data_IF_662471348768
#
_entry.id   IF_662471348768
#
_cell.length_a   1.000
_cell.length_b   1.000
_cell.length_c   1.000
_cell.angle_alpha   90.00
_cell.angle_beta   90.00
_cell.angle_gamma   90.00
#
_symmetry.space_group_name_H-M   'P 1'
#
loop_
_entity.id
_entity.type
_entity.pdbx_description
1 polymer ?
#
# COMPACT_ATOMS: atom_id res chain seq x y z
N UNK A 1 -16.79 -3.75 -3.24
CA UNK A 1 -16.63 -3.80 -4.64
C UNK A 1 -15.70 -3.08 -5.54
N UNK A 2 -15.91 -1.90 -5.65
CA UNK A 2 -15.04 -1.05 -6.23
C UNK A 2 -13.70 -0.49 -5.68
N UNK A 3 -13.80 -0.43 -4.33
CA UNK A 3 -12.92 0.02 -3.27
C UNK A 3 -11.62 -1.13 -3.55
N UNK A 4 -11.99 -1.93 -3.39
CA UNK A 4 -11.49 -3.47 -3.34
C UNK A 4 -10.21 -3.40 -5.12
N UNK A 5 -10.71 -2.87 -5.95
CA UNK A 5 -10.21 -3.07 -7.63
C UNK A 5 -9.09 -1.53 -7.31
N UNK A 6 -9.46 -0.84 -6.33
CA UNK A 6 -8.07 0.06 -6.29
C UNK A 6 -7.08 -0.29 -5.71
N UNK A 7 -7.39 -0.94 -4.86
CA UNK A 7 -6.42 -1.45 -3.62
C UNK A 7 -5.72 -2.65 -4.59
N UNK A 8 -6.17 -3.55 -5.37
CA UNK A 8 -5.53 -4.45 -5.82
C UNK A 8 -4.92 -3.67 -7.42
N UNK A 9 -5.44 -3.07 -7.48
CA UNK A 9 -4.74 -1.99 -8.88
C UNK A 9 -3.75 -0.99 -8.02
N UNK A 10 -3.70 -0.60 -7.11
CA UNK A 10 -2.47 0.09 -6.31
C UNK A 10 -1.41 -1.11 -5.87
N UNK A 11 -1.56 -2.66 -5.75
CA UNK A 11 -0.89 -3.68 -5.47
C UNK A 11 0.15 -4.19 -6.55
N UNK A 12 -0.42 -3.78 -7.93
CA UNK A 12 0.87 -3.89 -8.67
C UNK A 12 1.48 -2.38 -9.28
N UNK A 13 1.30 -1.27 -8.82
CA UNK A 13 1.56 0.09 -9.06
C UNK A 13 2.75 0.29 -7.79
N UNK A 14 2.85 -0.23 -6.74
CA UNK A 14 3.42 0.34 -5.58
C UNK A 14 5.02 0.17 -6.14
N UNK A 15 5.19 -0.68 -7.37
CA UNK A 15 6.85 -0.91 -7.98
C UNK A 15 7.35 0.03 -8.49
N UNK A 16 6.95 1.21 -8.52
CA UNK A 16 7.33 2.20 -9.73
C UNK A 16 8.14 3.96 -8.89
N UNK A 17 8.20 3.86 -8.13
CA UNK A 17 8.97 5.17 -7.94
C UNK A 17 10.09 4.58 -6.36
N UNK A 18 10.86 4.45 -6.68
CA UNK A 18 12.54 4.55 -5.43
C UNK A 18 13.51 5.11 -6.91
N UNK A 19 13.45 6.07 -7.58
CA UNK A 19 14.54 7.20 -8.09
C UNK A 19 14.50 8.85 -7.06
N UNK A 20 15.18 8.48 -6.08
CA UNK A 20 15.37 9.24 -5.15
C UNK A 20 16.78 9.82 -5.65
N UNK A 21 16.96 10.84 -7.13
CA UNK A 21 18.33 12.03 -7.07
C UNK A 21 18.40 12.30 -5.89
N UNK A 22 19.24 12.01 -5.39
CA UNK A 22 20.35 13.11 -4.32
C UNK A 22 20.87 14.35 -5.10
N UNK A 23 20.55 15.35 -5.34
CA UNK A 23 21.37 16.61 -5.43
C UNK A 23 22.04 17.00 -4.91
N UNK A 24 23.76 17.11 -5.82
CA UNK A 24 24.41 17.31 -4.99
C UNK A 24 24.47 18.74 -4.55
N UNK A 25 24.73 18.97 -3.25
CA UNK A 25 25.23 20.55 -2.57
C UNK A 25 26.42 21.23 -3.40
N UNK A 26 26.39 22.10 -4.19
CA UNK A 26 27.64 22.76 -4.84
C UNK A 26 28.15 23.72 -4.05
N UNK A 27 29.55 23.93 -3.69
CA UNK A 27 30.28 24.24 -2.90
C UNK A 27 30.67 25.91 -4.12
N UNK A 28 30.37 26.70 -3.32
CA UNK A 28 31.18 28.32 -4.89
C UNK A 28 32.21 27.92 -5.38
N UNK A 29 32.39 27.65 -6.56
CA UNK A 29 33.43 28.00 -7.16
C UNK A 29 33.51 28.72 -8.49
N UNK A 30 33.88 29.68 -8.60
CA UNK A 30 33.67 30.72 -9.60
C UNK A 30 34.74 30.52 -10.99
N UNK A 31 33.88 29.78 -11.95
CA UNK A 31 34.11 29.70 -13.44
C UNK A 31 32.89 29.47 -13.75
N UNK A 32 33.33 30.75 -15.66
CA UNK A 32 31.93 30.85 -16.54
C UNK A 32 32.06 29.67 -17.13
N UNK A 33 31.30 28.51 -16.98
CA UNK A 33 30.98 27.75 -18.31
C UNK A 33 29.51 27.23 -18.54
N UNK A 34 29.07 27.94 -19.60
CA UNK A 34 27.57 27.70 -19.61
C UNK A 34 27.24 26.38 -19.17
N UNK A 35 25.92 26.29 -18.06
CA UNK A 35 25.66 24.90 -17.55
C UNK A 35 25.10 23.89 -19.15
N UNK A 36 25.79 23.48 -19.38
CA UNK A 36 25.31 22.05 -20.41
C UNK A 36 24.20 21.41 -19.55
N UNK A 37 22.88 21.86 -19.73
CA UNK A 37 21.45 21.14 -19.27
C UNK A 37 21.66 19.61 -19.47
N UNK A 38 21.68 18.99 -18.56
CA UNK A 38 21.68 16.99 -18.71
C UNK A 38 20.19 17.27 -19.75
N UNK A 39 21.27 16.40 -20.44
CA UNK A 39 19.96 16.27 -22.27
C UNK A 39 19.27 15.09 -21.20
N UNK A 40 18.17 15.04 -20.91
CA UNK A 40 17.14 13.73 -20.68
C UNK A 40 17.34 12.90 -21.10
N UNK A 41 17.67 11.32 -20.60
CA UNK A 41 17.83 9.99 -21.57
C UNK A 41 16.58 9.56 -22.41
N UNK A 42 16.54 9.73 -23.43
CA UNK A 42 15.63 9.08 -24.63
C UNK A 42 14.79 7.44 -23.98
N UNK A 43 13.40 7.58 -24.29
CA UNK A 43 13.09 6.68 -23.61
C UNK A 43 13.03 5.13 -24.08
N UNK A 44 14.23 5.39 -25.92
CA UNK A 44 14.70 4.53 -26.27
C UNK A 44 15.90 3.66 -25.75
N UNK A 45 16.93 5.00 -25.33
CA UNK A 45 17.73 4.44 -24.54
C UNK A 45 17.27 3.78 -23.23
N UNK A 46 16.28 4.70 -22.46
CA UNK A 46 15.75 3.45 -21.17
C UNK A 46 15.46 2.25 -21.85
N UNK A 47 14.40 2.02 -22.00
CA UNK A 47 13.94 0.90 -22.88
C UNK A 47 15.02 -0.44 -23.31
N UNK A 48 16.71 -0.07 -23.79
CA UNK A 48 17.79 -0.92 -24.42
C UNK A 48 18.03 -1.50 -22.83
N UNK A 49 18.19 -0.03 -22.23
CA UNK A 49 18.81 -0.44 -20.94
C UNK A 49 17.93 -1.63 -19.82
N UNK A 50 16.59 -1.18 -20.03
CA UNK A 50 15.52 -2.32 -19.06
C UNK A 50 16.20 -3.55 -20.22
N UNK A 51 15.85 -3.77 -21.33
CA UNK A 51 16.11 -4.68 -21.59
C UNK A 51 17.15 -5.48 -21.62
N UNK A 52 18.65 -5.13 -21.54
CA UNK A 52 19.91 -5.70 -21.11
C UNK A 52 19.68 -6.03 -19.74
N UNK A 53 18.77 -5.20 -18.72
CA UNK A 53 18.93 -5.37 -17.15
C UNK A 53 18.34 -6.90 -16.78
N UNK A 54 17.42 -7.31 -17.74
CA UNK A 54 16.39 -8.45 -17.73
C UNK A 54 16.84 -9.62 -18.10
N UNK A 55 17.85 -9.24 -18.70
CA UNK A 55 18.79 -10.72 -19.52
C UNK A 55 18.47 -11.83 -18.96
N UNK A 56 18.37 -13.27 -19.17
CA UNK A 56 18.37 -14.38 -17.97
C UNK A 56 17.29 -15.44 -18.64
N UNK A 57 16.63 -16.84 -18.10
CA UNK A 57 15.92 -17.34 -18.30
C UNK A 57 14.95 -17.31 -17.13
N UNK A 58 13.60 -17.35 -17.58
CA UNK A 58 12.34 -16.97 -16.46
C UNK A 58 11.59 -17.84 -16.63
N UNK A 59 11.12 -18.31 -15.07
CA UNK A 59 9.73 -19.09 -15.09
C UNK A 59 8.82 -18.88 -14.04
N UNK A 60 7.60 -19.08 -13.96
CA UNK A 60 6.32 -18.30 -13.73
C UNK A 60 6.73 -18.01 -11.78
N UNK A 61 6.49 -16.60 -11.69
CA UNK A 61 7.36 -16.42 -10.34
C UNK A 61 5.90 -17.25 -9.19
N UNK A 62 5.06 -16.54 -9.16
CA UNK A 62 4.34 -17.28 -7.92
C UNK A 62 4.39 -18.33 -8.22
N UNK A 63 3.26 -19.56 -8.84
CA UNK A 63 3.17 -21.05 -9.09
C UNK A 63 4.46 -21.64 -8.77
N UNK A 64 5.55 -21.34 -9.76
CA UNK A 64 6.67 -22.02 -10.19
C UNK A 64 7.24 -22.25 -9.32
N UNK A 65 7.76 -21.13 -8.37
CA UNK A 65 8.59 -20.49 -7.22
C UNK A 65 8.15 -20.16 -5.91
N UNK A 66 7.53 -19.27 -5.94
CA UNK A 66 6.89 -18.83 -4.45
C UNK A 66 5.69 -18.99 -3.59
N UNK A 67 5.18 -20.35 -4.10
CA UNK A 67 3.86 -21.13 -4.03
C UNK A 67 4.14 -22.12 -3.40
N UNK A 68 5.74 -22.61 -3.98
CA UNK A 68 6.31 -24.26 -3.11
C UNK A 68 5.88 -24.16 -1.44
N UNK A 69 5.52 -25.07 -0.99
CA UNK A 69 5.29 -25.23 0.55
C UNK A 69 6.31 -24.85 0.77
N UNK A 70 7.66 -25.29 0.48
CA UNK A 70 9.08 -25.03 1.41
C UNK A 70 9.04 -23.48 1.84
N UNK A 71 8.57 -22.50 0.89
CA UNK A 71 8.67 -21.07 1.26
C UNK A 71 7.53 -20.74 2.45
N UNK A 72 6.68 -21.46 3.08
CA UNK A 72 5.10 -21.16 4.05
C UNK A 72 5.97 -20.27 4.81
N UNK A 73 7.27 -20.64 5.05
CA UNK A 73 7.80 -20.24 6.32
C UNK A 73 8.16 -18.83 6.49
N UNK A 74 8.82 -18.34 4.96
CA UNK A 74 9.11 -17.20 4.79
C UNK A 74 7.97 -16.27 4.92
N UNK A 75 6.83 -16.57 3.85
CA UNK A 75 5.47 -15.70 3.63
C UNK A 75 4.91 -16.02 5.31
N UNK A 76 5.00 -16.72 6.21
CA UNK A 76 4.49 -15.99 7.22
C UNK A 76 5.37 -14.91 8.48
N UNK A 77 6.91 -15.33 7.99
CA UNK A 77 7.38 -14.64 8.92
C UNK A 77 7.87 -13.12 7.99
N UNK A 78 7.63 -12.80 7.45
CA UNK A 78 7.69 -11.43 6.43
C UNK A 78 6.16 -10.85 6.24
N UNK A 79 5.18 -11.81 6.65
CA UNK A 79 3.80 -10.91 6.14
C UNK A 79 3.87 -10.68 8.50
N UNK A 80 4.03 -11.71 8.99
CA UNK A 80 4.20 -11.04 10.38
C UNK A 80 5.13 -9.78 10.68
N UNK A 81 5.77 -9.53 10.36
CA UNK A 81 6.63 -8.39 10.29
C UNK A 81 6.18 -7.35 10.02
N UNK A 82 5.12 -7.04 8.87
CA UNK A 82 4.01 -6.16 8.35
C UNK A 82 2.65 -6.16 9.22
N UNK A 83 2.05 -7.17 9.67
CA UNK A 83 0.47 -7.11 10.30
C UNK A 83 0.74 -7.51 11.70
N UNK A 84 1.79 -7.92 12.35
CA UNK A 84 1.82 -8.74 13.49
C UNK A 84 1.19 -10.29 13.36
N UNK A 85 1.37 -10.96 14.63
CA UNK A 85 1.42 -12.31 14.34
C UNK A 85 0.28 -13.06 14.29
N UNK A 86 -1.34 -12.50 14.86
CA UNK A 86 -2.32 -13.23 14.60
C UNK A 86 -2.81 -13.21 13.74
N UNK A 87 -2.35 -11.87 12.45
CA UNK A 87 -3.45 -11.70 11.27
C UNK A 87 -3.06 -12.70 10.08
N UNK A 88 -1.46 -13.21 10.57
CA UNK A 88 -0.91 -13.81 9.45
C UNK A 88 -1.37 -14.67 8.66
N UNK A 89 -2.33 -15.40 8.78
CA UNK A 89 -2.75 -16.38 8.09
C UNK A 89 -3.77 -16.04 7.25
N UNK A 90 -4.50 -15.13 7.31
CA UNK A 90 -5.48 -14.62 6.92
C UNK A 90 -4.93 -13.38 5.67
N UNK A 91 -3.37 -12.66 5.92
CA UNK A 91 -2.93 -11.82 5.07
C UNK A 91 -2.42 -12.65 3.99
N UNK A 92 -1.82 -13.99 4.65
CA UNK A 92 -0.71 -14.93 3.41
C UNK A 92 -2.09 -15.38 2.36
N UNK A 93 -2.88 -15.90 3.07
CA UNK A 93 -4.45 -16.23 2.09
C UNK A 93 -5.05 -15.29 1.47
N UNK A 94 -4.95 -14.11 1.85
CA UNK A 94 -5.22 -12.95 0.74
C UNK A 94 -4.55 -12.72 -0.48
N UNK A 95 -2.97 -12.30 0.20
CA UNK A 95 -1.86 -12.11 -0.73
C UNK A 95 -2.06 -12.87 -2.30
N UNK A 96 -1.89 -14.46 -1.36
CA UNK A 96 -1.60 -15.29 -2.26
C UNK A 96 -3.03 -15.55 -3.36
N UNK A 97 -3.90 -15.67 -2.79
CA UNK A 97 -5.29 -14.91 -3.71
C UNK A 97 -5.32 -14.06 -4.52
N UNK A 98 -4.68 -12.98 -4.38
CA UNK A 98 -4.87 -11.80 -5.41
C UNK A 98 -3.73 -11.81 -6.37
N UNK A 99 -3.13 -13.29 -6.70
CA UNK A 99 -1.89 -13.11 -7.62
C UNK A 99 -2.10 -14.66 -8.00
N UNK A 100 -2.91 -15.63 -7.51
CA UNK A 100 -3.50 -16.89 -7.42
C UNK A 100 -4.24 -17.16 -8.86
N UNK A 101 -4.84 -16.56 -9.36
CA UNK A 101 -5.90 -16.09 -10.55
C UNK A 101 -5.44 -17.62 -11.47
N UNK A 102 -6.07 -18.47 -11.54
CA UNK A 102 -6.32 -19.48 -12.75
C UNK A 102 -6.35 -18.85 -14.03
N UNK A 103 -7.49 -17.76 -14.05
CA UNK A 103 -7.96 -17.48 -15.63
C UNK A 103 -7.92 -15.28 -15.55
N UNK A 104 -8.02 -15.50 -16.70
CA UNK A 104 -7.99 -14.34 -17.34
C UNK A 104 -9.45 -13.52 -18.89
N UNK A 105 -8.80 -12.83 -18.93
CA UNK A 105 -9.72 -12.16 -20.03
C UNK A 105 -11.25 -12.24 -19.66
N UNK A 106 -12.06 -12.78 -20.64
CA UNK A 106 -13.26 -12.96 -20.13
C UNK A 106 -13.85 -13.73 -18.80
N UNK A 107 -12.64 -14.77 -18.56
CA UNK A 107 -12.92 -15.48 -17.44
C UNK A 107 -12.40 -14.70 -16.41
N UNK A 108 -12.00 -13.69 -16.21
CA UNK A 108 -10.93 -13.30 -15.03
C UNK A 108 -11.63 -13.06 -14.06
N UNK A 109 -10.61 -13.67 -12.86
CA UNK A 109 -11.38 -13.11 -11.41
C UNK A 109 -11.30 -11.45 -11.42
N UNK A 110 -12.15 -10.71 -10.60
CA UNK A 110 -12.58 -9.31 -10.66
C UNK A 110 -11.70 -9.13 -9.39
N UNK A 111 -11.55 -10.38 -8.73
CA UNK A 111 -10.50 -9.65 -7.12
C UNK A 111 -9.26 -10.28 -7.34
N UNK A 112 -9.13 -10.82 -8.70
CA UNK A 112 -7.28 -11.16 -8.68
C UNK A 112 -6.69 -11.28 -10.23
N UNK A 113 -5.32 -11.17 -9.76
CA UNK A 113 -4.86 -11.71 -11.41
C UNK A 113 -4.01 -13.01 -11.58
N UNK A 114 -4.04 -13.17 -12.77
CA UNK A 114 -3.40 -14.10 -13.12
C UNK A 114 -1.90 -14.06 -13.31
N UNK A 115 -1.43 -14.25 -12.78
CA UNK A 115 0.37 -14.01 -12.95
C UNK A 115 1.16 -15.05 -13.55
N UNK A 116 0.40 -16.02 -13.84
CA UNK A 116 1.58 -17.01 -14.60
C UNK A 116 1.63 -16.53 -16.44
N UNK A 117 2.34 -17.01 -17.03
CA UNK A 117 2.40 -17.17 -18.25
C UNK A 117 1.17 -17.76 -19.04
N UNK A 118 0.88 -16.97 -20.16
CA UNK A 118 -0.18 -17.76 -21.12
C UNK A 118 0.58 -18.29 -22.60
N UNK A 119 -0.90 -18.86 -23.13
CA UNK A 119 -0.40 -19.85 -24.09
C UNK A 119 0.72 -20.63 -24.32
N UNK A 120 0.51 -21.47 -22.94
CA UNK A 120 1.19 -22.61 -23.02
C UNK A 120 2.76 -22.55 -23.06
N UNK A 121 2.67 -21.14 -22.54
CA UNK A 121 4.62 -20.85 -22.26
C UNK A 121 4.62 -21.32 -20.63
N UNK A 122 5.70 -21.86 -20.78
CA UNK A 122 6.33 -22.19 -19.22
C UNK A 122 7.67 -21.74 -19.08
N UNK A 123 8.41 -20.80 -20.03
CA UNK A 123 9.76 -20.41 -19.67
C UNK A 123 9.83 -19.12 -21.05
N UNK A 124 10.39 -17.71 -20.63
CA UNK A 124 11.10 -16.98 -21.21
C UNK A 124 11.99 -16.65 -21.18
N UNK A 125 12.89 -16.34 -22.33
CA UNK A 125 14.37 -16.29 -22.14
C UNK A 125 14.60 -14.80 -23.25
N UNK A 126 14.92 -13.64 -22.08
CA UNK A 126 15.74 -12.60 -22.68
C UNK A 126 17.03 -12.68 -23.22
N UNK A 127 17.35 -12.18 -24.25
CA UNK A 127 18.97 -12.86 -25.19
C UNK A 127 19.50 -11.11 -25.60
N UNK A 128 20.70 -11.46 -25.91
CA UNK A 128 21.65 -10.59 -26.26
C UNK A 128 20.56 -9.91 -27.54
N UNK A 129 20.86 -8.61 -28.22
CA UNK A 129 20.61 -8.23 -29.51
C UNK A 129 19.12 -8.14 -29.55
N UNK A 130 18.23 -7.96 -28.38
CA UNK A 130 16.59 -8.00 -28.57
C UNK A 130 16.45 -9.22 -28.58
N UNK A 131 16.67 -10.09 -28.50
CA UNK A 131 15.77 -11.87 -28.93
C UNK A 131 15.11 -12.16 -27.50
N UNK A 132 14.30 -12.49 -27.62
CA UNK A 132 12.88 -13.39 -26.70
C UNK A 132 12.75 -14.82 -26.97
N UNK A 133 13.04 -15.55 -26.18
CA UNK A 133 12.42 -16.85 -26.68
C UNK A 133 11.70 -17.36 -25.49
N UNK A 134 10.27 -18.21 -26.38
CA UNK A 134 8.98 -18.40 -25.34
C UNK A 134 8.97 -19.75 -25.67
N UNK A 135 9.43 -20.45 -24.74
CA UNK A 135 9.12 -22.43 -24.60
C UNK A 135 8.00 -22.57 -23.67
N UNK A 136 7.41 -23.44 -24.39
CA UNK A 136 5.93 -24.23 -24.29
C UNK A 136 6.40 -24.90 -23.55
N UNK A 137 5.27 -25.90 -22.84
CA UNK A 137 5.32 -27.06 -22.09
C UNK A 137 5.19 -28.22 -22.44
N UNK A 138 5.14 -28.20 -23.99
CA UNK A 138 5.78 -29.55 -25.08
C UNK A 138 7.09 -29.37 -25.35
N UNK A 139 7.54 -28.32 -24.89
CA UNK A 139 9.65 -27.97 -25.09
C UNK A 139 9.82 -27.48 -26.69
N UNK A 140 8.48 -26.99 -27.13
CA UNK A 140 8.86 -25.79 -28.43
C UNK A 140 9.07 -25.02 -28.45
N UNK A 141 10.01 -24.14 -28.54
CA UNK A 141 10.51 -23.02 -28.32
C UNK A 141 10.51 -21.69 -30.53
N UNK A 142 10.00 -21.34 -29.80
CA UNK A 142 9.48 -19.99 -30.36
C UNK A 142 10.50 -18.56 -29.86
N UNK A 143 10.80 -17.78 -31.23
CA UNK A 143 11.85 -16.95 -30.92
C UNK A 143 11.63 -15.53 -31.75
N UNK A 144 11.59 -14.64 -31.34
CA UNK A 144 11.83 -13.43 -31.67
C UNK A 144 12.69 -12.37 -31.41
N UNK A 145 12.83 -11.64 -32.26
CA UNK A 145 13.98 -10.26 -32.46
C UNK A 145 12.96 -8.59 -32.22
N UNK A 146 13.58 -8.15 -31.02
CA UNK A 146 12.01 -6.75 -30.86
C UNK A 146 13.20 -6.01 -30.60
N UNK A 147 12.63 -4.87 -30.87
CA UNK A 147 12.75 -3.03 -30.98
C UNK A 147 11.55 -2.76 -30.20
N UNK A 148 12.38 -1.72 -29.30
CA UNK A 148 11.46 -0.37 -28.91
C UNK A 148 10.86 0.12 -30.04
N UNK A 149 9.17 0.36 -29.61
CA UNK A 149 8.15 0.87 -29.88
C UNK A 149 7.59 2.50 -29.48
N UNK A 150 7.35 2.15 -28.08
CA UNK A 150 6.91 3.05 -27.70
C UNK A 150 7.04 3.20 -26.21
N UNK A 151 7.22 4.11 -25.05
CA UNK A 151 6.51 3.80 -24.00
C UNK A 151 5.24 4.01 -23.67
N UNK A 152 4.85 3.22 -22.68
CA UNK A 152 2.81 3.27 -22.58
C UNK A 152 2.88 2.64 -21.19
N UNK A 153 1.41 2.97 -20.85
CA UNK A 153 1.29 2.19 -19.73
C UNK A 153 0.11 1.50 -19.99
N UNK A 154 -0.02 0.45 -19.02
CA UNK A 154 -1.27 -0.65 -19.00
C UNK A 154 -2.55 0.24 -18.21
N UNK A 155 -3.75 0.39 -19.24
CA UNK A 155 -4.65 1.22 -18.80
C UNK A 155 -4.54 2.97 -18.24
N UNK A 156 -3.43 3.34 -18.80
CA UNK A 156 -2.88 4.41 -18.33
C UNK A 156 -2.07 4.42 -16.72
N UNK A 157 -1.92 3.46 -15.95
CA UNK A 157 -1.49 3.13 -14.85
C UNK A 157 -0.51 2.65 -14.41
N UNK A 158 -0.07 1.36 -14.85
CA UNK A 158 1.21 0.76 -14.84
C UNK A 158 2.05 1.15 -16.00
N UNK A 159 3.40 1.81 -15.75
CA UNK A 159 3.61 2.55 -16.73
C UNK A 159 4.79 1.32 -17.72
N UNK A 160 5.50 1.25 -18.66
CA UNK A 160 6.36 0.34 -19.44
C UNK A 160 6.51 0.66 -20.73
N UNK A 161 7.48 -0.13 -21.48
CA UNK A 161 8.21 -0.29 -22.55
C UNK A 161 7.60 -0.93 -23.07
N UNK A 162 6.61 -0.76 -24.52
CA UNK A 162 6.32 -1.72 -25.54
C UNK A 162 7.66 -2.06 -26.86
N UNK A 163 7.71 -3.85 -26.83
CA UNK A 163 8.84 -3.74 -28.05
C UNK A 163 7.96 -4.43 -29.07
N UNK A 164 8.07 -4.22 -30.33
CA UNK A 164 7.59 -4.94 -31.56
C UNK A 164 8.60 -5.58 -32.23
N UNK A 165 8.21 -7.05 -32.39
CA UNK A 165 9.00 -8.10 -33.47
C UNK A 165 9.03 -7.71 -34.60
N UNK A 166 11.02 -7.80 -35.18
CA UNK A 166 11.20 -7.15 -36.64
C UNK A 166 10.74 -8.08 -37.42
N UNK A 167 10.26 -9.46 -36.85
CA UNK A 167 10.16 -10.95 -37.51
C UNK A 167 8.49 -10.24 -38.37
N UNK A 168 8.30 -10.94 -39.50
CA UNK A 168 6.66 -10.78 -40.42
C UNK A 168 5.96 -11.88 -39.62
N UNK A 169 5.59 -11.74 -38.19
CA UNK A 169 4.95 -12.59 -37.25
C UNK A 169 3.82 -12.28 -37.15
N UNK A 170 2.47 -12.85 -36.77
CA UNK A 170 1.25 -12.04 -36.49
C UNK A 170 0.75 -13.28 -35.47
N UNK A 171 1.52 -13.88 -34.96
CA UNK A 171 1.04 -14.65 -33.71
C UNK A 171 1.39 -13.93 -32.11
N UNK A 172 1.00 -14.97 -31.12
CA UNK A 172 0.90 -14.55 -29.97
C UNK A 172 2.02 -13.71 -29.19
N UNK A 173 2.88 -13.51 -29.88
CA UNK A 173 4.19 -12.94 -29.70
C UNK A 173 4.71 -12.06 -30.27
N UNK A 174 3.83 -11.33 -30.91
CA UNK A 174 3.95 -9.78 -31.86
C UNK A 174 4.68 -8.80 -30.96
N UNK A 175 3.95 -8.56 -30.18
CA UNK A 175 4.52 -7.52 -29.30
C UNK A 175 4.88 -8.15 -27.64
N UNK A 176 5.91 -7.73 -27.33
CA UNK A 176 6.27 -7.35 -25.63
C UNK A 176 5.71 -6.00 -25.23
N UNK A 177 5.62 -6.15 -23.74
CA UNK A 177 5.19 -5.13 -22.65
C UNK A 177 6.12 -5.41 -21.59
N UNK A 178 7.25 -4.56 -21.35
CA UNK A 178 8.09 -5.45 -20.46
C UNK A 178 8.11 -3.95 -19.21
N UNK A 179 7.56 -3.84 -18.13
CA UNK A 179 7.31 -3.37 -17.08
C UNK A 179 8.88 -2.98 -16.41
N UNK A 180 9.51 -1.83 -15.91
CA UNK A 180 10.22 -1.15 -15.53
C UNK A 180 10.95 -2.10 -14.23
N UNK A 181 10.52 -2.91 -14.11
CA UNK A 181 11.17 -3.84 -12.61
C UNK A 181 12.05 -4.81 -13.18
N UNK A 182 13.19 -4.85 -12.86
CA UNK A 182 14.17 -5.71 -12.92
C UNK A 182 14.87 -6.90 -11.61
N UNK A 183 15.39 -8.30 -11.79
CA UNK A 183 15.81 -9.21 -10.52
C UNK A 183 16.95 -8.29 -9.91
N UNK A 184 17.15 -7.04 -10.48
CA UNK A 184 18.51 -6.81 -9.38
C UNK A 184 18.01 -5.51 -8.34
N UNK A 185 16.53 -5.43 -8.50
CA UNK A 185 15.98 -4.28 -7.70
C UNK A 185 14.25 -5.04 -7.52
N UNK A 186 13.87 -5.64 -8.05
CA UNK A 186 12.55 -6.52 -7.45
C UNK A 186 12.63 -7.69 -7.48
N UNK A 187 13.60 -8.56 -7.67
CA UNK A 187 14.17 -9.74 -7.69
C UNK A 187 12.73 -10.14 -8.88
N UNK A 188 12.18 -9.75 -9.91
CA UNK A 188 11.43 -10.49 -10.34
C UNK A 188 11.04 -9.46 -11.57
N UNK A 189 10.75 -10.03 -12.64
CA UNK A 189 10.14 -9.40 -13.81
C UNK A 189 8.71 -8.86 -14.25
N UNK A 190 8.31 -8.30 -14.39
CA UNK A 190 6.75 -8.20 -14.97
C UNK A 190 7.10 -7.50 -16.15
N UNK A 191 5.95 -8.49 -17.16
CA UNK A 191 6.06 -8.18 -18.56
C UNK A 191 4.10 -8.84 -19.30
N UNK A 192 3.97 -8.70 -20.49
CA UNK A 192 2.69 -9.09 -21.20
C UNK A 192 3.52 -9.40 -22.56
N UNK A 193 2.39 -9.90 -23.23
CA UNK A 193 2.91 -10.41 -24.67
C UNK A 193 1.77 -11.09 -24.99
N UNK A 194 1.61 -10.60 -26.51
CA UNK A 194 0.27 -10.89 -27.31
C UNK A 194 0.36 -10.43 -28.70
N UNK A 195 -0.58 -10.31 -29.20
CA UNK A 195 -0.40 -10.14 -31.12
C UNK A 195 -1.40 -9.12 -31.67
N UNK A 196 -2.04 -8.17 -30.38
CA UNK A 196 -2.84 -6.81 -30.46
C UNK A 196 -2.35 -6.49 -29.26
N UNK A 197 -2.08 -5.44 -30.08
CA UNK A 197 -1.45 -3.91 -29.17
C UNK A 197 -2.53 -3.55 -28.46
N UNK A 198 -3.68 -3.19 -29.03
CA UNK A 198 -4.76 -2.48 -28.27
C UNK A 198 -5.71 -3.34 -26.91
N UNK A 199 -5.14 -4.36 -27.08
CA UNK A 199 -5.80 -5.54 -26.17
C UNK A 199 -4.51 -5.77 -25.21
N UNK A 200 -3.46 -5.53 -25.74
CA UNK A 200 -2.73 -5.74 -24.54
C UNK A 200 -2.44 -4.87 -23.58
N UNK A 201 -2.64 -3.67 -23.94
CA UNK A 201 -2.41 -2.50 -22.88
C UNK A 201 -3.95 -2.25 -22.20
N UNK A 202 -4.64 -2.97 -22.31
CA UNK A 202 -5.57 -3.00 -21.65
C UNK A 202 -5.56 -3.70 -20.33
N UNK A 203 -5.48 -3.61 -18.85
CA UNK A 203 -5.53 -4.31 -18.05
C UNK A 203 -6.43 -4.70 -17.16
N UNK A 204 -7.58 -4.31 -16.78
CA UNK A 204 -8.87 -4.63 -16.31
C UNK A 204 -9.88 -4.86 -17.61
N UNK A 205 -9.81 -5.38 -18.42
CA UNK A 205 -10.61 -5.82 -19.53
C UNK A 205 -10.32 -6.02 -20.82
N UNK A 206 -10.53 -7.02 -21.52
CA UNK A 206 -10.57 -7.15 -23.19
C UNK A 206 -10.29 -8.43 -22.91
N UNK A 207 -9.54 -9.19 -24.13
CA UNK A 207 -8.81 -10.65 -24.44
C UNK A 207 -7.73 -10.86 -23.01
N UNK A 208 -7.51 -9.57 -22.72
CA UNK A 208 -5.70 -9.95 -21.86
C UNK A 208 -6.41 -9.48 -20.14
N UNK A 209 -7.90 -8.96 -19.96
CA UNK A 209 -8.24 -8.98 -18.88
C UNK A 209 -7.31 -9.14 -17.05
N UNK A 210 -6.91 -8.49 -16.16
CA UNK A 210 -6.43 -9.83 -15.39
C UNK A 210 -5.37 -10.23 -15.38
N UNK A 211 -4.37 -10.12 -16.44
CA UNK A 211 -3.13 -10.53 -16.68
C UNK A 211 -2.01 -10.02 -16.65
N UNK A 212 -0.88 -10.24 -15.78
CA UNK A 212 0.52 -9.44 -16.06
C UNK A 212 0.82 -11.16 -15.73
N UNK A 213 2.43 -11.20 -16.58
CA UNK A 213 2.99 -12.12 -16.62
C UNK A 213 4.15 -12.13 -15.82
N UNK A 214 4.32 -12.48 -14.46
CA UNK A 214 5.36 -12.31 -13.62
C UNK A 214 6.05 -13.44 -13.62
N UNK A 215 7.93 -13.18 -13.58
CA UNK A 215 8.55 -13.82 -14.20
C UNK A 215 10.07 -14.28 -13.07
N UNK A 216 10.53 -15.35 -12.07
CA UNK A 216 11.74 -15.21 -11.74
C UNK A 216 12.99 -15.71 -12.29
N UNK A 217 14.18 -15.23 -12.28
CA UNK A 217 14.98 -15.99 -13.13
C UNK A 217 14.54 -17.67 -12.28
N UNK A 218 15.05 -18.37 -13.59
CA UNK A 218 15.68 -19.83 -13.03
C UNK A 218 17.08 -20.17 -11.99
N UNK A 219 17.75 -19.10 -12.52
CA UNK A 219 19.00 -19.13 -11.60
C UNK A 219 18.83 -18.70 -10.30
N UNK A 220 17.86 -18.22 -10.18
CA UNK A 220 17.56 -17.52 -8.50
C UNK A 220 17.32 -19.17 -7.72
N UNK A 221 16.30 -20.00 -8.63
CA UNK A 221 15.91 -21.34 -7.47
C UNK A 221 16.98 -22.43 -7.29
N UNK A 222 18.27 -22.12 -7.43
CA UNK A 222 19.25 -22.51 -7.21
C UNK A 222 19.84 -22.71 -5.70
N UNK A 223 20.02 -23.91 -5.07
CA UNK A 223 20.53 -23.99 -3.82
C UNK A 223 21.34 -22.51 -3.07
N UNK A 224 21.85 -21.85 -3.78
CA UNK A 224 22.90 -21.18 -3.27
C UNK A 224 22.06 -19.79 -3.28
N UNK A 225 20.68 -19.45 -3.38
CA UNK A 225 20.08 -18.55 -4.01
C UNK A 225 18.94 -18.30 -2.80
N UNK A 226 18.26 -19.35 -2.55
CA UNK A 226 17.06 -18.91 -1.38
C UNK A 226 16.80 -17.53 -1.08
N UNK A 227 17.87 -16.84 -0.65
CA UNK A 227 18.21 -15.52 -0.01
C UNK A 227 17.33 -15.02 -1.40
N UNK A 228 17.61 -14.66 -2.09
CA UNK A 228 17.07 -13.81 -3.38
C UNK A 228 14.86 -14.59 -3.42
N UNK A 229 15.02 -15.83 -3.41
CA UNK A 229 13.21 -15.78 -2.82
C UNK A 229 12.63 -15.40 -1.62
N UNK A 230 13.33 -15.24 -0.51
CA UNK A 230 13.50 -14.42 0.79
C UNK A 230 12.85 -13.31 0.39
N UNK A 231 13.67 -12.34 -0.25
CA UNK A 231 13.88 -10.90 -0.43
C UNK A 231 12.42 -10.79 -1.49
N UNK A 232 12.51 -11.96 -2.42
CA UNK A 232 11.14 -11.33 -3.83
C UNK A 232 9.83 -11.48 -2.39
N UNK A 233 9.96 -12.47 -1.60
CA UNK A 233 8.73 -12.85 -0.91
C UNK A 233 8.35 -12.03 0.43
N UNK A 234 9.42 -11.13 0.83
CA UNK A 234 9.45 -9.99 2.19
C UNK A 234 8.87 -8.70 1.49
N UNK A 235 9.27 -8.44 -0.12
CA UNK A 235 9.11 -7.27 -0.52
C UNK A 235 8.00 -7.56 -1.16
N UNK A 236 7.39 -8.62 -2.05
CA UNK A 236 5.66 -8.59 -2.06
C UNK A 236 4.74 -8.82 -1.05
N UNK A 237 5.07 -9.00 0.42
CA UNK A 237 4.68 -8.74 1.67
C UNK A 237 4.57 -7.68 2.08
N UNK A 238 5.82 -6.53 2.09
CA UNK A 238 5.91 -5.41 2.69
C UNK A 238 5.11 -4.47 1.72
N UNK A 239 4.64 -4.21 0.59
CA UNK A 239 4.36 -3.72 -0.26
C UNK A 239 3.32 -3.75 -0.45
N UNK A 240 2.03 -4.72 -0.02
CA UNK A 240 1.12 -5.22 -0.66
C UNK A 240 0.41 -5.25 1.15
N UNK A 241 0.69 -5.54 2.04
CA UNK A 241 0.19 -5.04 3.50
C UNK A 241 0.15 -3.97 3.70
N UNK A 242 0.97 -3.32 3.63
CA UNK A 242 1.66 -2.11 3.93
C UNK A 242 0.12 -1.09 3.22
N UNK A 243 -0.16 -1.79 2.05
CA UNK A 243 -1.17 -0.64 1.58
C UNK A 243 -2.77 -0.96 1.62
N UNK A 244 -2.75 -2.51 2.46
CA UNK A 244 -4.01 -3.14 2.93
C UNK A 244 -3.91 -2.47 4.47
N UNK A 245 -3.24 -2.26 5.04
CA UNK A 245 -2.96 -1.62 6.28
C UNK A 245 -3.27 -0.28 6.05
N UNK A 246 -2.99 0.81 5.33
CA UNK A 246 -3.04 1.83 5.27
C UNK A 246 -4.80 2.15 4.35
N UNK A 247 -5.79 1.33 3.86
CA UNK A 247 -6.95 0.97 3.14
C UNK A 247 -7.68 0.62 4.27
N UNK A 248 -7.52 -0.28 5.43
CA UNK A 248 -8.45 -0.42 6.44
C UNK A 248 -8.12 0.73 7.69
N UNK A 249 -6.91 1.15 8.25
CA UNK A 249 -7.12 2.94 8.84
C UNK A 249 -8.07 3.63 7.82
N UNK A 250 -8.01 4.36 6.90
CA UNK A 250 -8.73 5.06 6.02
C UNK A 250 -9.91 4.52 6.03
N UNK A 251 -10.52 3.45 6.53
CA UNK A 251 -11.85 2.29 6.19
C UNK A 251 -12.34 3.11 7.79
N UNK A 252 -11.21 2.85 8.24
CA UNK A 252 -12.13 3.39 10.12
C UNK A 252 -11.91 4.49 10.40
N UNK A 253 -10.98 5.70 10.38
CA UNK A 253 -10.67 6.99 10.08
C UNK A 253 -12.28 7.46 9.92
N UNK A 254 -12.71 6.98 8.38
CA UNK A 254 -14.13 7.30 7.54
C UNK A 254 -15.00 7.05 8.82
N UNK A 255 -15.22 5.75 9.95
CA UNK A 255 -16.00 5.72 10.46
C UNK A 255 -16.48 6.65 11.52
N UNK A 256 -15.03 6.97 11.82
CA UNK A 256 -15.08 7.93 13.28
C UNK A 256 -15.39 9.63 12.84
N UNK A 257 -15.74 9.76 11.59
CA UNK A 257 -15.94 10.91 10.94
C UNK A 257 -16.77 11.85 11.64
N UNK A 258 -16.20 12.75 12.28
CA UNK A 258 -17.96 13.36 12.80
C UNK A 258 -17.28 14.85 14.05
N UNK A 259 -17.90 15.37 14.43
CA UNK A 259 -18.05 15.86 15.98
C UNK A 259 -18.68 15.47 16.85
N UNK A 260 -17.71 15.57 18.17
CA UNK A 260 -18.40 14.61 18.83
C UNK A 260 -18.37 15.16 20.58
N UNK A 261 -19.37 15.31 20.97
CA UNK A 261 -19.44 16.25 22.26
C UNK A 261 -19.14 14.84 23.58
N UNK A 262 -18.01 15.52 24.49
CA UNK A 262 -17.56 14.39 25.41
C UNK A 262 -18.37 14.69 26.70
N UNK A 263 -18.51 13.32 27.63
CA UNK A 263 -19.45 13.34 28.45
C UNK A 263 -18.36 13.59 29.61
N UNK A 264 -18.47 14.96 30.30
CA UNK A 264 -17.63 15.28 31.12
C UNK A 264 -18.34 15.10 32.46
N UNK A 265 -18.79 14.31 32.72
CA UNK A 265 -19.66 14.15 34.19
C UNK A 265 -18.78 13.06 35.10
N UNK A 266 -17.69 12.17 34.42
CA UNK A 266 -16.91 12.08 34.91
C UNK A 266 -15.70 12.60 36.16
N UNK A 267 -15.66 14.19 35.29
CA UNK A 267 -14.69 15.19 35.54
C UNK A 267 -15.98 15.90 36.75
N UNK A 268 -16.79 15.80 36.93
CA UNK A 268 -17.97 17.06 37.86
C UNK A 268 -17.31 17.15 38.96
N UNK A 269 -16.97 15.79 39.97
CA UNK A 269 -16.61 15.75 40.88
C UNK A 269 -14.99 16.61 41.31
N UNK A 270 -14.28 17.34 40.21
CA UNK A 270 -12.83 18.46 40.48
C UNK A 270 -13.55 19.29 39.81
N UNK A 271 -13.15 20.37 40.82
CA UNK A 271 -14.16 21.95 41.64
C UNK A 271 -13.93 22.66 39.93
N UNK A 272 -12.43 22.11 39.51
CA UNK A 272 -11.92 22.96 38.44
C UNK A 272 -12.42 22.76 37.52
N UNK A 273 -12.72 21.39 36.66
CA UNK A 273 -13.65 20.94 35.84
C UNK A 273 -15.02 20.85 35.85
N UNK A 274 -16.04 21.05 37.36
CA UNK A 274 -17.60 21.44 36.84
C UNK A 274 -18.26 21.59 36.35
N UNK A 275 -18.04 22.68 35.38
CA UNK A 275 -18.29 23.28 33.93
C UNK A 275 -18.02 23.20 32.85
N UNK A 276 -16.58 22.48 32.83
CA UNK A 276 -16.12 22.10 31.51
C UNK A 276 -16.80 21.09 30.21
N UNK A 277 -16.84 22.03 29.25
CA UNK A 277 -17.08 21.13 28.07
C UNK A 277 -16.22 20.91 26.88
N UNK A 278 -16.38 19.59 26.13
CA UNK A 278 -15.31 19.84 25.41
C UNK A 278 -15.96 18.73 24.07
N UNK A 279 -15.20 19.09 23.09
CA UNK A 279 -16.00 18.81 21.68
C UNK A 279 -14.81 17.82 20.89
N UNK A 280 -14.79 17.38 20.12
CA UNK A 280 -13.80 16.47 18.94
C UNK A 280 -14.44 16.16 17.75
N UNK A 281 -13.85 17.26 16.91
CA UNK A 281 -13.84 17.23 15.53
C UNK A 281 -12.91 15.72 14.91
N UNK A 282 -13.82 14.49 14.18
CA UNK A 282 -12.53 13.85 13.67
C UNK A 282 -12.73 13.49 12.47
N UNK A 283 -11.60 13.56 11.30
CA UNK A 283 -11.73 13.97 10.20
C UNK A 283 -11.41 12.57 9.22
N UNK A 284 -11.84 11.92 8.22
CA UNK A 284 -11.61 10.88 7.79
C UNK A 284 -10.23 10.77 6.99
N UNK A 285 -9.50 12.20 7.05
CA UNK A 285 -8.23 12.45 6.40
C UNK A 285 -7.03 11.82 8.02
N UNK A 286 -7.56 11.26 8.81
CA UNK A 286 -6.83 11.16 10.54
C UNK A 286 -6.57 12.56 10.90
N UNK A 287 -6.94 13.94 10.27
CA UNK A 287 -7.12 14.80 11.06
C UNK A 287 -8.29 14.77 12.20
N UNK A 288 -7.96 15.65 13.09
CA UNK A 288 -8.74 15.96 14.63
C UNK A 288 -8.40 17.37 14.79
N UNK A 289 -9.35 18.28 15.57
CA UNK A 289 -9.51 19.18 16.55
C UNK A 289 -9.97 18.86 17.87
N UNK A 290 -9.53 18.78 18.87
CA UNK A 290 -10.48 19.17 20.29
C UNK A 290 -10.66 20.38 20.61
N UNK A 291 -11.44 20.88 21.37
CA UNK A 291 -12.31 22.10 21.14
C UNK A 291 -12.28 22.27 22.96
N UNK A 292 -12.13 22.76 23.73
CA UNK A 292 -11.75 22.48 25.48
C UNK A 292 -12.09 24.27 25.64
N UNK A 293 -13.20 24.13 26.80
CA UNK A 293 -13.84 25.16 27.49
C UNK A 293 -13.93 24.99 28.92
N UNK A 294 -12.36 24.99 29.87
CA UNK A 294 -12.78 24.55 31.19
C UNK A 294 -13.94 25.44 31.97
N UNK A 295 -14.48 26.93 31.64
CA UNK A 295 -15.38 27.45 32.93
C UNK A 295 -16.78 27.23 31.55
N UNK A 296 -17.17 26.40 31.02
CA UNK A 296 -18.45 26.47 30.59
C UNK A 296 -19.02 27.46 29.60
N UNK A 297 -18.32 28.79 29.15
CA UNK A 297 -18.63 29.68 29.41
C UNK A 297 -18.89 30.03 27.36
N UNK A 298 -18.61 28.99 26.54
CA UNK A 298 -18.54 29.10 25.13
C UNK A 298 -17.52 29.51 24.65
N UNK A 299 -16.52 30.00 25.53
CA UNK A 299 -14.88 30.00 25.02
C UNK A 299 -14.04 28.75 24.83
N UNK A 300 -13.55 28.58 23.72
CA UNK A 300 -13.16 27.41 23.39
C UNK A 300 -11.54 27.61 22.92
N UNK A 301 -10.89 26.43 24.15
CA UNK A 301 -9.40 26.41 22.58
C UNK A 301 -9.50 25.30 22.43
N UNK A 302 -8.73 25.34 20.92
CA UNK A 302 -8.49 24.40 20.45
C UNK A 302 -7.03 24.06 19.78
N UNK A 303 -6.96 22.56 20.06
CA UNK A 303 -5.92 21.49 20.25
C UNK A 303 -5.97 20.29 18.80
N UNK A 304 -5.28 20.91 17.71
CA UNK A 304 -5.12 20.25 16.08
C UNK A 304 -4.36 19.37 16.58
N UNK A 305 -4.29 17.97 16.41
CA UNK A 305 -3.98 16.37 16.21
C UNK A 305 -4.23 15.84 15.06
N UNK A 306 -2.88 14.49 14.95
CA UNK A 306 -3.19 13.57 13.99
C UNK A 306 -3.74 12.41 14.79
N UNK A 307 -4.38 11.66 14.43
CA UNK A 307 -4.92 10.28 14.61
C UNK A 307 -4.85 9.10 13.94
N UNK A 308 -4.43 7.75 14.04
CA UNK A 308 -5.08 6.37 13.27
C UNK A 308 -5.71 6.06 13.72
N UNK A 309 -6.79 5.23 12.76
CA UNK A 309 -7.85 4.40 13.56
C UNK A 309 -7.25 2.91 12.57
N UNK A 310 -7.85 1.73 13.55
CA UNK A 310 -7.71 0.55 12.86
C UNK A 310 -8.09 -0.37 13.39
N UNK A 311 -8.33 -1.63 12.57
CA UNK A 311 -9.30 -2.76 13.07
C UNK A 311 -7.79 -3.48 13.75
N UNK A 312 -8.02 -4.34 14.86
CA UNK A 312 -6.44 -5.02 15.47
C UNK A 312 -7.43 -6.58 15.67
N UNK A 313 -7.69 -7.26 15.10
CA UNK A 313 -7.76 -8.48 14.58
C UNK A 313 -7.32 -9.65 15.79
N UNK A 314 -6.67 -8.95 16.88
CA UNK A 314 -5.53 -9.66 17.95
C UNK A 314 -4.55 -9.78 17.70
N UNK A 315 -4.24 -8.69 16.89
CA UNK A 315 -2.54 -8.61 16.52
C UNK A 315 -2.04 -7.99 17.60
N UNK A 316 -0.42 -8.64 17.72
CA UNK A 316 -0.20 -7.89 18.86
C UNK A 316 -0.30 -8.18 20.52
N UNK A 317 0.36 -7.86 21.54
CA UNK A 317 -0.41 -8.50 22.95
C UNK A 317 -1.42 -7.66 23.39
N UNK A 318 -2.39 -7.05 22.33
CA UNK A 318 -3.95 -6.59 22.31
C UNK A 318 -5.00 -7.13 22.20
N UNK A 319 -6.25 -7.38 23.17
CA UNK A 319 -7.20 -7.71 22.63
C UNK A 319 -7.99 -7.65 21.12
N UNK A 320 -8.63 -8.45 20.74
CA UNK A 320 -9.52 -8.22 18.94
C UNK A 320 -10.31 -7.28 19.48
N UNK A 321 -10.24 -6.05 18.20
CA UNK A 321 -11.37 -4.85 18.11
C UNK A 321 -10.73 -3.52 17.64
N UNK A 322 -11.43 -2.75 17.73
CA UNK A 322 -10.83 -1.28 16.84
C UNK A 322 -10.22 -0.17 17.96
N UNK A 323 -9.24 0.10 17.66
CA UNK A 323 -8.76 0.96 18.12
C UNK A 323 -8.20 2.38 17.38
N UNK A 324 -7.71 3.26 18.00
CA UNK A 324 -7.12 4.86 17.86
C UNK A 324 -6.22 4.98 18.04
N UNK A 325 -5.09 5.72 18.09
CA UNK A 325 -3.76 6.48 18.06
C UNK A 325 -3.14 7.40 17.36
N UNK A 326 -2.80 7.86 18.51
CA UNK A 326 -2.45 9.43 18.03
C UNK A 326 -0.36 9.11 17.45
N UNK A 327 0.10 7.80 18.00
CA UNK A 327 1.47 7.13 17.01
C UNK A 327 0.96 6.43 16.10
N UNK A 328 1.40 6.25 15.29
CA UNK A 328 1.19 5.50 13.92
C UNK A 328 2.20 3.90 14.38
N UNK A 329 3.15 4.13 15.17
CA UNK A 329 4.36 2.98 15.10
C UNK A 329 4.08 2.21 16.39
N UNK A 330 2.83 2.49 17.40
CA UNK A 330 2.72 2.08 19.06
C UNK A 330 1.66 1.55 18.99
N UNK A 331 1.20 0.32 18.75
CA UNK A 331 -0.27 -0.49 19.00
C UNK A 331 -0.33 0.02 21.03
N UNK A 332 0.63 -0.28 21.72
CA UNK A 332 1.02 -0.23 22.78
C UNK A 332 0.20 0.91 23.73
N UNK A 333 -0.28 2.03 23.23
CA UNK A 333 -0.46 3.33 23.60
C UNK A 333 -2.02 3.49 22.58
N UNK A 334 -2.28 2.32 21.85
CA UNK A 334 -3.45 2.78 21.53
C UNK A 334 -5.04 2.60 22.49
N UNK A 335 -5.69 3.23 22.23
CA UNK A 335 -6.77 3.05 23.38
C UNK A 335 -8.15 2.17 22.37
N UNK A 336 -8.53 1.26 22.72
CA UNK A 336 -10.04 0.53 22.17
C UNK A 336 -10.84 1.23 22.21
N UNK A 337 -11.72 1.36 20.95
CA UNK A 337 -12.86 2.21 21.01
C UNK A 337 -14.27 1.59 20.24
N UNK A 338 -15.80 1.87 21.34
CA UNK A 338 -16.71 1.00 20.16
C UNK A 338 -17.78 2.34 19.93
N UNK A 339 -18.31 1.78 18.65
CA UNK A 339 -19.52 2.74 18.07
C UNK A 339 -20.74 2.02 18.68
N UNK A 340 -21.49 2.61 19.35
CA UNK A 340 -23.16 2.21 19.89
C UNK A 340 -24.07 3.42 19.31
N UNK A 341 -25.52 2.54 19.46
CA UNK A 341 -26.44 3.31 19.58
C UNK A 341 -26.98 3.66 20.83
N UNK A 342 -27.95 4.46 21.28
CA UNK A 342 -28.78 4.49 22.51
C UNK A 342 -29.99 5.51 21.99
N UNK A 343 -30.98 4.64 21.70
CA UNK A 343 -32.28 5.48 20.98
C UNK A 343 -31.18 6.01 19.70
N UNK A 344 -32.00 7.63 19.57
CA UNK A 344 -31.22 8.10 18.11
C UNK A 344 -29.80 8.57 18.53
N UNK A 345 -29.47 8.71 19.40
CA UNK A 345 -27.68 8.78 19.82
C UNK A 345 -26.78 7.96 18.94
N UNK A 346 -25.96 7.97 18.58
CA UNK A 346 -24.75 7.48 18.17
C UNK A 346 -23.74 8.39 19.21
N UNK A 347 -23.10 7.01 20.14
CA UNK A 347 -21.84 6.81 21.22
C UNK A 347 -20.46 6.47 20.72
N UNK A 348 -19.77 7.13 20.66
CA UNK A 348 -18.31 6.99 21.14
C UNK A 348 -17.61 6.52 22.37
N UNK A 349 -16.81 5.01 22.82
CA UNK A 349 -16.28 5.23 23.84
C UNK A 349 -15.37 4.85 23.49
N UNK A 350 -14.17 5.16 24.57
CA UNK A 350 -12.80 5.05 24.67
C UNK A 350 -12.47 4.24 26.19
N UNK A 351 -12.17 3.06 25.59
CA UNK A 351 -11.40 2.34 26.57
C UNK A 351 -10.14 2.77 26.73
N UNK A 352 -9.87 3.67 27.85
CA UNK A 352 -8.34 4.08 28.74
C UNK A 352 -7.99 2.45 29.50
N UNK A 353 -6.24 2.67 29.30
CA UNK A 353 -5.56 1.20 29.58
C UNK A 353 -5.29 1.07 31.31
N UNK A 354 -6.07 1.94 31.98
CA UNK A 354 -6.69 1.78 33.52
C UNK A 354 -7.87 1.17 33.67
N UNK A 355 -8.52 0.54 32.60
CA UNK A 355 -9.99 0.02 32.62
C UNK A 355 -11.35 1.60 32.68
N UNK A 356 -10.75 2.39 32.74
CA UNK A 356 -12.06 3.62 32.64
C UNK A 356 -12.11 3.61 31.04
N UNK A 357 -13.45 4.71 30.98
CA UNK A 357 -13.55 4.63 29.61
C UNK A 357 -14.54 6.32 29.66
N UNK A 358 -14.44 7.02 28.71
CA UNK A 358 -14.78 8.15 28.56
C UNK A 358 -15.58 8.15 26.92
N UNK A 359 -17.33 8.42 27.15
CA UNK A 359 -17.94 8.55 26.29
C UNK A 359 -18.16 9.86 25.69
N UNK A 360 -18.69 9.51 23.86
CA UNK A 360 -18.72 11.22 23.06
C UNK A 360 -20.30 10.66 22.73
N UNK A 361 -20.72 11.79 22.63
CA UNK A 361 -22.07 11.98 21.79
C UNK A 361 -21.76 12.56 20.31
N UNK A 362 -21.86 11.53 19.23
CA UNK A 362 -22.16 12.45 18.09
C UNK A 362 -23.11 13.68 17.92
N UNK A 363 -22.70 14.81 17.26
CA UNK A 363 -23.55 15.83 16.78
C UNK A 363 -23.35 15.60 15.76
N UNK A 364 -24.39 16.79 14.88
CA UNK A 364 -24.52 16.97 13.44
C UNK A 364 -24.01 18.21 12.76
N UNK A 365 -23.57 18.68 13.59
CA UNK A 365 -23.23 20.79 13.63
C UNK A 365 -21.60 20.41 13.99
N UNK A 366 -20.76 21.31 13.62
CA UNK A 366 -19.69 21.98 14.20
C UNK A 366 -20.19 22.96 15.70
N UNK A 367 -19.22 22.58 16.48
CA UNK A 367 -19.26 24.11 17.45
C UNK A 367 -18.64 25.08 17.12
N UNK A 368 -19.28 26.45 17.23
CA UNK A 368 -18.72 27.82 17.37
C UNK A 368 -17.51 28.26 17.63
N UNK A 369 -16.38 27.81 17.70
CA UNK A 369 -15.01 28.33 18.37
C UNK A 369 -15.44 29.61 18.15
N UNK A 370 -14.75 30.43 19.31
CA UNK A 370 -14.36 31.52 19.78
C UNK A 370 -12.90 30.94 19.79
N UNK A 371 -11.83 31.42 19.16
CA UNK A 371 -10.20 30.67 18.83
C UNK A 371 -9.77 31.87 20.22
N UNK A 372 -9.71 32.16 21.29
CA UNK A 372 -8.59 32.52 22.02
C UNK A 372 -7.04 31.82 21.88
N UNK A 373 -6.53 32.11 21.69
CA UNK A 373 -4.92 31.39 21.87
C UNK A 373 -4.60 31.12 23.09
N UNK A 374 -4.79 30.51 24.07
CA UNK A 374 -4.77 29.37 24.75
C UNK A 374 -3.46 28.31 25.21
N UNK A 375 -2.53 28.64 25.45
CA UNK A 375 -1.32 27.89 25.45
C UNK A 375 -1.35 26.62 26.83
N UNK A 376 -2.89 26.22 26.90
CA UNK A 376 -2.79 25.24 27.90
C UNK A 376 -2.56 24.31 27.55
N UNK A 377 -2.83 23.90 26.30
CA UNK A 377 -2.02 22.13 25.58
C UNK A 377 -1.28 22.14 24.14
N UNK A 378 -0.48 23.69 23.75
CA UNK A 378 0.35 23.73 22.74
C UNK A 378 2.16 23.31 23.62
N UNK A 379 2.03 23.67 24.76
CA UNK A 379 2.95 23.63 25.64
C UNK A 379 3.73 22.39 25.37
N UNK A 380 3.09 21.27 25.79
CA UNK A 380 3.09 19.64 26.04
C UNK A 380 3.54 18.72 25.01
N UNK A 381 3.06 19.09 23.72
CA UNK A 381 3.12 18.18 22.23
C UNK A 381 1.79 17.11 22.78
N UNK A 382 0.69 17.17 23.92
CA UNK A 382 0.35 16.27 24.24
C UNK A 382 -1.36 16.87 23.53
N UNK A 383 -1.90 16.43 22.75
CA UNK A 383 -2.87 16.49 22.77
C UNK A 383 -4.25 15.83 23.55
N UNK A 384 -5.28 16.99 23.57
CA UNK A 384 -5.81 16.02 24.77
C UNK A 384 -7.25 14.42 24.29
N UNK A 385 -7.30 14.26 23.41
CA UNK A 385 -7.47 13.22 22.80
C UNK A 385 -6.75 11.75 23.78
N UNK A 386 -4.93 12.22 23.49
CA UNK A 386 -4.21 11.59 23.65
C UNK A 386 -4.35 11.22 25.62
N UNK A 387 -4.58 12.52 25.92
CA UNK A 387 -4.43 12.71 27.35
C UNK A 387 -5.81 11.69 28.01
N UNK A 388 -6.47 12.11 27.29
CA UNK A 388 -8.06 11.17 28.14
C UNK A 388 -7.73 9.83 27.63
N UNK A 389 -7.28 9.14 26.34
CA UNK A 389 -6.82 8.06 25.86
C UNK A 389 -6.15 7.06 26.91
N UNK A 390 -4.73 7.76 27.33
CA UNK A 390 -3.37 7.34 27.95
C UNK A 390 -3.66 7.29 29.62
N UNK A 391 -5.47 7.93 30.17
CA UNK A 391 -5.49 7.91 31.19
C UNK A 391 -4.86 8.72 31.83
N UNK A 392 -4.02 9.97 31.20
CA UNK A 392 -3.05 10.43 32.05
C UNK A 392 -4.00 12.10 32.71
N UNK A 393 -5.39 11.99 32.77
CA UNK A 393 -5.78 13.04 32.97
C UNK A 393 -5.71 14.47 32.28
N UNK A 394 -6.36 15.33 32.39
CA UNK A 394 -5.76 17.03 31.90
C UNK A 394 -4.93 17.39 32.90
N UNK A 395 -3.70 17.37 32.34
CA UNK A 395 -2.95 18.11 33.12
C UNK A 395 -2.74 19.35 32.65
N UNK A 396 -2.45 20.43 33.87
CA UNK A 396 -2.46 21.77 33.23
C UNK A 396 -1.33 22.46 33.19
#
# INVERSE_FOLDING_TARGET
>A
MKKMRKALLALLLSITVAGTSAAPVMAAGTNTSVPTIPTEESDSSKADKLFTAVKGDYIQLFKDALFDVKYNKYWNDDAAAVVGGSAVAEAVKTLKASVGSTTYGDKADPNAFYCGFINDVKEVSFQDGGKVEFTTSDSKKVSHTYKFLKKDALSGVMEGYVFQSTDKNEDEFKYVFLCPDTPATTYHIEFRYGSDLTELLKLNTGKYANWVGSGILKSALTEKNEQMIQNCIALFCTENLAEMKNADTAAQQSVLAGVWDADMSAYASNPQYKNAKMYCELKADGTGVTYFDPNGTGTYTESPFTFYAYDNDGKEDVSSGVYISTDSEKLTKASKYAITKKGEATILTFETPDGSSISYIKRDTKVAVVSENTTLYVKGKTNILANVVSGSGITT
#
